data_IF_163906065779
#
_entry.id   IF_163906065779
#
_cell.length_a   1.000
_cell.length_b   1.000
_cell.length_c   1.000
_cell.angle_alpha   90.00
_cell.angle_beta   90.00
_cell.angle_gamma   90.00
#
_symmetry.space_group_name_H-M   'P 1'
#
loop_
_entity.id
_entity.type
_entity.pdbx_description
1 polymer ?
2 non-polymer ?
3 water ?
#
# COMPACT_ATOMS: atom_id res chain seq x y z
N UNK A 5 17.73 0.96 6.96
CA UNK A 5 17.82 0.25 8.26
C UNK A 5 17.27 -1.16 8.18
N UNK A 6 17.38 -1.90 9.28
CA UNK A 6 16.62 -3.13 9.48
C UNK A 6 15.69 -3.00 10.69
N UNK A 7 14.79 -2.04 10.57
CA UNK A 7 13.68 -1.77 11.47
C UNK A 7 12.40 -2.07 10.69
N UNK A 8 11.27 -2.03 11.38
CA UNK A 8 9.95 -2.22 10.79
C UNK A 8 9.17 -0.93 10.93
N UNK A 9 8.40 -0.58 9.90
CA UNK A 9 7.48 0.54 10.01
C UNK A 9 6.08 0.15 9.56
N UNK A 10 5.14 0.98 9.99
CA UNK A 10 3.76 0.96 9.54
C UNK A 10 3.46 2.33 8.94
N UNK A 11 2.69 2.34 7.86
CA UNK A 11 2.24 3.60 7.27
C UNK A 11 0.88 3.41 6.61
N UNK A 12 0.04 4.43 6.75
CA UNK A 12 -1.26 4.47 6.09
C UNK A 12 -1.10 5.15 4.74
N UNK A 13 -1.91 4.74 3.76
CA UNK A 13 -1.86 5.34 2.43
C UNK A 13 -3.25 5.53 1.84
N UNK A 14 -3.37 6.55 1.00
CA UNK A 14 -4.55 6.76 0.17
C UNK A 14 -4.07 7.31 -1.17
N UNK A 15 -4.54 6.67 -2.24
CA UNK A 15 -4.09 6.97 -3.59
C UNK A 15 -5.24 7.60 -4.38
N UNK A 16 -4.91 8.67 -5.11
CA UNK A 16 -5.86 9.50 -5.84
C UNK A 16 -5.56 9.47 -7.33
N UNK A 17 -6.62 9.49 -8.15
CA UNK A 17 -6.50 9.55 -9.61
C UNK A 17 -7.39 8.51 -10.25
N UNK A 18 -6.93 7.92 -11.36
CA UNK A 18 -7.62 6.78 -11.96
C UNK A 18 -7.06 5.55 -11.27
N UNK A 19 -7.71 5.18 -10.17
CA UNK A 19 -7.20 4.18 -9.25
C UNK A 19 -8.20 3.08 -8.89
N UNK A 20 -9.47 3.23 -9.26
CA UNK A 20 -10.46 2.16 -9.12
C UNK A 20 -10.81 1.62 -10.50
N UNK A 21 -11.20 0.35 -10.52
CA UNK A 21 -11.55 -0.31 -11.77
C UNK A 21 -10.38 -0.56 -12.71
N UNK A 22 -9.17 -0.59 -12.16
CA UNK A 22 -7.96 -0.77 -12.97
C UNK A 22 -7.06 -1.89 -12.43
N UNK A 23 -7.67 -2.82 -11.69
CA UNK A 23 -6.95 -3.95 -11.07
C UNK A 23 -5.93 -3.47 -10.04
N UNK A 24 -6.17 -2.30 -9.46
CA UNK A 24 -5.23 -1.74 -8.49
C UNK A 24 -5.13 -2.62 -7.23
N UNK A 25 -6.25 -3.14 -6.75
CA UNK A 25 -6.22 -3.93 -5.53
C UNK A 25 -5.41 -5.22 -5.73
N UNK A 26 -5.66 -5.91 -6.84
CA UNK A 26 -4.92 -7.13 -7.16
C UNK A 26 -3.42 -6.87 -7.28
N UNK A 27 -3.05 -5.81 -7.98
CA UNK A 27 -1.63 -5.51 -8.15
C UNK A 27 -0.98 -5.04 -6.85
N UNK A 28 -1.71 -4.29 -6.03
CA UNK A 28 -1.17 -3.84 -4.75
C UNK A 28 -0.89 -5.04 -3.85
N UNK A 29 -1.84 -5.96 -3.77
CA UNK A 29 -1.65 -7.17 -2.98
C UNK A 29 -0.45 -7.96 -3.48
N UNK A 30 -0.34 -8.13 -4.80
CA UNK A 30 0.76 -8.89 -5.36
C UNK A 30 2.12 -8.23 -5.06
N UNK A 31 2.20 -6.91 -5.22
CA UNK A 31 3.45 -6.22 -4.96
C UNK A 31 3.78 -6.24 -3.47
N UNK A 32 2.78 -6.03 -2.62
CA UNK A 32 3.00 -6.13 -1.18
C UNK A 32 3.55 -7.48 -0.77
N UNK A 33 2.94 -8.55 -1.28
CA UNK A 33 3.41 -9.89 -0.98
C UNK A 33 4.82 -10.13 -1.51
N UNK A 34 5.09 -9.66 -2.73
CA UNK A 34 6.43 -9.80 -3.29
C UNK A 34 7.49 -9.16 -2.38
N UNK A 35 7.15 -8.00 -1.82
CA UNK A 35 8.04 -7.25 -0.95
C UNK A 35 8.07 -7.76 0.50
N UNK A 36 7.30 -8.80 0.81
CA UNK A 36 7.26 -9.35 2.16
C UNK A 36 6.52 -8.47 3.15
N UNK A 37 5.58 -7.67 2.65
CA UNK A 37 4.79 -6.79 3.48
C UNK A 37 3.48 -7.45 3.89
N UNK A 38 2.94 -6.97 5.01
CA UNK A 38 1.59 -7.31 5.42
C UNK A 38 0.78 -6.02 5.49
N UNK A 39 -0.53 -6.15 5.62
CA UNK A 39 -1.42 -5.00 5.61
C UNK A 39 -2.62 -5.27 4.74
N UNK A 40 -3.10 -4.23 4.07
CA UNK A 40 -4.36 -4.35 3.34
C UNK A 40 -4.51 -3.24 2.32
N UNK A 41 -5.46 -3.46 1.41
CA UNK A 41 -5.85 -2.51 0.39
C UNK A 41 -7.37 -2.59 0.23
N UNK A 42 -7.99 -1.45 -0.04
CA UNK A 42 -9.44 -1.35 -0.12
C UNK A 42 -9.83 -0.18 -1.00
N UNK A 43 -10.87 -0.35 -1.82
CA UNK A 43 -11.50 0.80 -2.49
C UNK A 43 -12.32 1.58 -1.48
N UNK A 44 -12.13 2.89 -1.45
CA UNK A 44 -12.88 3.73 -0.52
C UNK A 44 -14.21 4.12 -1.12
N UNK A 45 -15.01 4.80 -0.31
CA UNK A 45 -16.27 5.36 -0.76
C UNK A 45 -16.12 6.71 -1.47
N UNK A 46 -14.89 7.20 -1.62
CA UNK A 46 -14.68 8.47 -2.30
C UNK A 46 -13.81 8.34 -3.55
N UNK A 47 -13.85 7.17 -4.19
CA UNK A 47 -13.19 6.99 -5.48
C UNK A 47 -11.69 6.86 -5.41
N UNK A 48 -11.16 6.47 -4.25
CA UNK A 48 -9.73 6.33 -4.03
C UNK A 48 -9.43 4.90 -3.57
N UNK A 49 -8.15 4.63 -3.33
CA UNK A 49 -7.71 3.35 -2.80
C UNK A 49 -6.93 3.63 -1.53
N UNK A 50 -7.16 2.85 -0.48
CA UNK A 50 -6.47 3.09 0.78
C UNK A 50 -6.01 1.79 1.41
N UNK A 51 -5.18 1.93 2.43
CA UNK A 51 -4.79 0.79 3.23
C UNK A 51 -3.69 1.12 4.20
N UNK A 52 -3.04 0.07 4.69
CA UNK A 52 -1.88 0.20 5.55
C UNK A 52 -0.84 -0.81 5.10
N UNK A 53 0.43 -0.42 5.25
CA UNK A 53 1.58 -1.27 4.95
C UNK A 53 2.40 -1.46 6.21
N UNK A 54 2.88 -2.68 6.44
CA UNK A 54 3.81 -2.94 7.52
C UNK A 54 4.89 -3.91 7.08
N UNK A 55 6.11 -3.67 7.54
CA UNK A 55 7.20 -4.57 7.26
C UNK A 55 8.54 -3.87 7.34
N UNK A 56 9.59 -4.53 6.82
CA UNK A 56 10.93 -3.94 6.84
C UNK A 56 10.92 -2.57 6.17
N UNK A 57 11.60 -1.61 6.78
CA UNK A 57 11.47 -0.22 6.34
C UNK A 57 11.84 -0.02 4.86
N UNK A 58 12.89 -0.68 4.38
CA UNK A 58 13.28 -0.50 2.98
C UNK A 58 12.22 -1.03 2.02
N UNK A 59 11.55 -2.11 2.42
CA UNK A 59 10.49 -2.70 1.62
C UNK A 59 9.23 -1.84 1.63
N UNK A 60 8.87 -1.30 2.80
CA UNK A 60 7.76 -0.35 2.87
C UNK A 60 8.05 0.87 1.99
N UNK A 61 9.27 1.40 2.06
CA UNK A 61 9.61 2.56 1.24
C UNK A 61 9.54 2.25 -0.25
N UNK A 62 9.98 1.06 -0.65
CA UNK A 62 9.86 0.65 -2.04
C UNK A 62 8.40 0.61 -2.47
N UNK A 63 7.55 0.06 -1.61
CA UNK A 63 6.11 0.02 -1.87
C UNK A 63 5.50 1.41 -1.94
N UNK A 64 5.95 2.32 -1.08
CA UNK A 64 5.45 3.69 -1.14
C UNK A 64 5.78 4.34 -2.48
N UNK A 65 7.00 4.12 -2.96
CA UNK A 65 7.37 4.65 -4.27
C UNK A 65 6.51 4.04 -5.38
N UNK A 66 6.25 2.74 -5.30
CA UNK A 66 5.39 2.04 -6.26
C UNK A 66 3.98 2.64 -6.25
N UNK A 67 3.46 2.93 -5.05
CA UNK A 67 2.15 3.55 -4.89
C UNK A 67 2.08 4.99 -5.38
N UNK A 68 3.23 5.67 -5.44
CA UNK A 68 3.30 7.06 -5.93
C UNK A 68 3.41 7.13 -7.43
N UNK A 69 4.07 6.13 -8.02
CA UNK A 69 4.54 6.25 -9.39
C UNK A 69 4.03 5.22 -10.37
N UNK A 70 3.54 4.08 -9.90
CA UNK A 70 3.24 2.98 -10.80
C UNK A 70 1.88 2.35 -10.58
N UNK A 71 1.66 1.72 -9.43
CA UNK A 71 0.40 1.03 -9.20
C UNK A 71 0.15 -0.04 -10.25
N UNK A 72 -1.11 -0.32 -10.53
CA UNK A 72 -1.42 -1.25 -11.61
C UNK A 72 -1.12 -0.60 -12.96
N UNK A 73 -0.85 -1.42 -14.00
CA UNK A 73 -0.38 -0.87 -15.27
C UNK A 73 -1.27 0.18 -15.92
N UNK A 74 -2.59 0.08 -15.73
CA UNK A 74 -3.52 1.00 -16.38
C UNK A 74 -3.99 2.12 -15.45
N UNK A 75 -3.44 2.17 -14.23
CA UNK A 75 -3.76 3.25 -13.32
C UNK A 75 -3.08 4.55 -13.72
N UNK A 76 -3.63 5.66 -13.24
CA UNK A 76 -3.02 6.97 -13.38
C UNK A 76 -3.06 7.63 -12.03
N UNK A 77 -1.91 7.69 -11.38
CA UNK A 77 -1.82 8.16 -10.01
C UNK A 77 -1.48 9.64 -9.97
N UNK A 78 -2.36 10.44 -9.39
CA UNK A 78 -2.10 11.86 -9.19
C UNK A 78 -1.39 12.16 -7.88
N UNK A 79 -1.69 11.39 -6.84
CA UNK A 79 -1.11 11.65 -5.52
C UNK A 79 -1.26 10.42 -4.66
N UNK A 80 -0.23 10.14 -3.88
CA UNK A 80 -0.31 9.21 -2.77
C UNK A 80 -0.11 10.00 -1.49
N UNK A 81 -1.12 9.99 -0.62
CA UNK A 81 -1.00 10.61 0.69
C UNK A 81 -0.64 9.54 1.70
N UNK A 82 0.44 9.78 2.44
CA UNK A 82 0.87 8.88 3.50
C UNK A 82 0.66 9.54 4.85
N UNK A 83 0.28 8.74 5.84
CA UNK A 83 -0.02 9.26 7.17
C UNK A 83 0.36 8.24 8.22
N UNK A 84 0.54 8.71 9.45
CA UNK A 84 0.78 7.83 10.59
C UNK A 84 1.96 6.89 10.42
N UNK A 85 3.00 7.39 9.77
CA UNK A 85 4.24 6.63 9.62
C UNK A 85 4.89 6.46 10.99
N UNK A 86 5.24 5.23 11.35
CA UNK A 86 5.82 4.98 12.67
C UNK A 86 6.62 3.70 12.68
N UNK A 87 7.63 3.67 13.53
CA UNK A 87 8.36 2.44 13.81
C UNK A 87 7.49 1.51 14.65
N UNK A 88 7.54 0.22 14.33
CA UNK A 88 6.79 -0.80 15.08
C UNK A 88 7.76 -1.93 15.44
N UNK A 89 7.41 -2.68 16.47
CA UNK A 89 8.25 -3.78 16.95
C UNK A 89 7.64 -5.15 16.68
N UNK A 90 6.36 -5.17 16.28
CA UNK A 90 5.63 -6.39 15.93
C UNK A 90 4.73 -6.05 14.76
N UNK A 91 4.32 -7.05 13.99
CA UNK A 91 3.33 -6.85 12.94
C UNK A 91 1.93 -6.98 13.50
N UNK A 92 1.00 -6.21 12.94
CA UNK A 92 -0.41 -6.26 13.31
C UNK A 92 -1.23 -7.16 12.39
N UNK A 93 -0.60 -7.68 11.34
CA UNK A 93 -1.27 -8.51 10.34
C UNK A 93 -0.40 -9.70 10.02
N UNK A 94 -1.02 -10.74 9.48
CA UNK A 94 -0.32 -11.96 9.09
C UNK A 94 -0.41 -12.24 7.59
N UNK A 95 -0.97 -11.29 6.83
CA UNK A 95 -1.17 -11.45 5.40
C UNK A 95 -1.35 -10.06 4.81
N UNK A 96 -1.39 -9.98 3.49
CA UNK A 96 -1.74 -8.75 2.79
C UNK A 96 -3.09 -9.00 2.12
N UNK A 97 -4.14 -8.42 2.68
CA UNK A 97 -5.50 -8.70 2.25
C UNK A 97 -6.08 -7.63 1.34
N UNK A 98 -6.92 -8.07 0.41
CA UNK A 98 -7.84 -7.17 -0.27
C UNK A 98 -9.13 -7.17 0.54
N UNK A 99 -9.51 -6.00 1.04
CA UNK A 99 -10.71 -5.85 1.83
C UNK A 99 -11.81 -5.42 0.89
N UNK A 100 -12.89 -6.20 0.84
CA UNK A 100 -13.99 -5.97 -0.08
C UNK A 100 -14.76 -4.71 0.29
X LIG B 1 -9.89 -2.38 -8.92
X LIG B 1 -10.11 -3.07 -10.23
X LIG B 1 -11.16 -1.78 -8.42
X LIG B 1 -9.26 -3.24 -7.87
X LIG B 1 -8.90 -1.24 -9.18
#
# INVERSE_FOLDING_TARGET
GMAEGNTLISVDYEIFGKVQGVFFRKHTQAEGKKLGLVGWVQNTDRGTVQGQLQGPISKVRHMQEWLETRGSPKSHIDKANFNNEKLIEELDYSDFQIVA
SO4 S O1 O2 O3 O4
#
